data_IF_337616536577
#
_entry.id   IF_337616536577
#
_cell.length_a   1.000
_cell.length_b   1.000
_cell.length_c   1.000
_cell.angle_alpha   90.00
_cell.angle_beta   90.00
_cell.angle_gamma   90.00
#
_symmetry.space_group_name_H-M   'P 1'
#
loop_
_entity.id
_entity.type
_entity.pdbx_description
1 polymer ?
#
# COMPACT_ATOMS: atom_id res chain seq x y z
N UNK A 1 -17.83 36.26 54.75
CA UNK A 1 -17.83 36.77 53.56
C UNK A 1 -16.57 36.07 52.81
N UNK A 2 -16.91 34.97 52.36
CA UNK A 2 -15.82 34.41 51.61
C UNK A 2 -15.80 34.43 49.97
N UNK A 3 -15.10 35.34 49.12
CA UNK A 3 -14.84 35.36 47.93
C UNK A 3 -13.83 34.04 47.38
N UNK A 4 -14.25 33.16 46.78
CA UNK A 4 -13.77 31.87 46.09
C UNK A 4 -13.34 32.26 44.82
N UNK A 5 -12.04 32.27 44.41
CA UNK A 5 -11.41 32.64 43.35
C UNK A 5 -11.37 31.45 42.36
N UNK A 6 -11.85 31.33 41.34
CA UNK A 6 -11.51 30.25 40.42
C UNK A 6 -10.13 30.37 39.64
N UNK A 7 -9.28 28.98 39.26
CA UNK A 7 -8.59 29.38 38.66
C UNK A 7 -8.75 28.88 36.68
N UNK A 8 -7.95 30.06 36.74
CA UNK A 8 -7.80 29.86 35.25
C UNK A 8 -7.60 28.53 34.42
N UNK A 9 -8.26 28.19 33.55
CA UNK A 9 -7.97 26.97 33.03
C UNK A 9 -6.73 27.54 31.67
N UNK A 10 -5.46 27.25 32.05
CA UNK A 10 -4.49 27.82 30.90
C UNK A 10 -4.89 26.33 29.60
N UNK A 11 -4.67 27.05 28.27
CA UNK A 11 -5.36 26.28 27.15
C UNK A 11 -3.95 25.45 27.02
N UNK A 12 -3.66 24.24 27.12
CA UNK A 12 -2.65 23.46 26.41
C UNK A 12 -3.02 22.90 25.01
N UNK A 13 -2.35 23.46 23.97
CA UNK A 13 -2.13 23.81 22.68
C UNK A 13 -1.96 22.23 22.32
N UNK A 14 -2.50 21.30 21.95
CA UNK A 14 -2.40 20.03 21.38
C UNK A 14 -2.17 20.17 20.16
N UNK A 15 -0.32 20.25 19.96
CA UNK A 15 0.46 19.94 18.85
C UNK A 15 0.41 18.87 18.53
N UNK A 16 0.03 18.06 17.79
CA UNK A 16 0.04 16.84 17.32
C UNK A 16 1.19 16.85 16.65
N UNK A 17 2.21 16.38 16.78
CA UNK A 17 3.82 16.31 16.11
C UNK A 17 3.80 14.85 14.90
N UNK A 18 3.17 14.98 14.20
CA UNK A 18 3.38 13.59 12.97
C UNK A 18 4.81 14.11 12.88
N UNK A 19 5.41 13.16 13.49
CA UNK A 19 7.06 12.76 13.00
C UNK A 19 7.29 11.97 14.08
N UNK A 20 6.67 10.62 14.09
CA UNK A 20 7.87 9.11 14.59
C UNK A 20 7.10 8.09 13.71
N UNK A 21 8.39 8.19 12.70
CA UNK A 21 9.13 7.22 11.87
C UNK A 21 9.11 5.67 12.66
N UNK A 22 8.34 4.67 12.35
CA UNK A 22 8.45 3.53 13.05
C UNK A 22 9.12 2.89 12.33
N UNK A 23 10.59 2.64 11.89
CA UNK A 23 11.32 1.35 10.79
C UNK A 23 11.24 0.32 11.96
N UNK A 24 9.68 -0.37 11.61
CA UNK A 24 9.35 -1.83 12.14
C UNK A 24 9.84 -2.63 10.97
N UNK A 25 11.50 -3.40 11.78
CA UNK A 25 12.09 -4.60 10.98
C UNK A 25 11.39 -5.78 11.08
N UNK A 26 9.97 -5.91 10.76
CA UNK A 26 9.06 -7.38 10.72
C UNK A 26 10.06 -8.00 10.20
N UNK A 27 10.12 -8.73 11.42
CA UNK A 27 11.29 -10.27 11.37
C UNK A 27 9.93 -11.49 11.37
N UNK A 28 9.91 -11.89 10.53
CA UNK A 28 9.22 -13.85 10.38
C UNK A 28 7.91 -12.97 9.81
N UNK A 29 7.09 -13.68 8.29
CA UNK A 29 6.50 -13.39 7.13
C UNK A 29 4.73 -14.46 8.00
N UNK A 30 4.91 -14.26 8.94
CA UNK A 30 3.82 -15.17 9.62
C UNK A 30 2.66 -13.96 9.51
N UNK A 31 2.84 -12.56 9.30
CA UNK A 31 2.00 -11.70 9.78
C UNK A 31 2.07 -10.72 8.54
N UNK A 32 1.96 -10.40 7.66
CA UNK A 32 1.01 -8.86 7.25
C UNK A 32 -0.06 -8.86 8.89
N UNK A 33 0.26 -8.04 9.28
CA UNK A 33 -0.33 -8.29 10.40
C UNK A 33 -2.24 -7.93 9.87
N UNK A 34 -2.89 -8.86 10.80
CA UNK A 34 -3.93 -8.87 10.68
C UNK A 34 -4.41 -7.60 10.77
N UNK A 35 -4.04 -6.43 11.55
CA UNK A 35 -3.74 -5.05 11.96
C UNK A 35 -3.41 -4.03 10.80
N UNK A 36 -2.71 -4.37 9.73
CA UNK A 36 -2.44 -3.70 8.77
C UNK A 36 -3.65 -3.46 7.79
N UNK A 37 -4.45 -4.42 7.23
CA UNK A 37 -5.52 -4.36 6.60
C UNK A 37 -6.74 -4.02 7.58
N UNK A 38 -6.51 -4.13 8.71
CA UNK A 38 -7.84 -3.29 9.80
C UNK A 38 -7.44 -1.86 10.31
N UNK A 39 -5.67 -1.85 10.21
CA UNK A 39 -5.58 -0.54 9.98
C UNK A 39 -5.64 0.60 8.83
N UNK A 40 -5.88 -0.12 7.63
CA UNK A 40 -5.92 0.71 6.74
C UNK A 40 -7.95 1.01 6.28
N UNK A 41 -8.54 0.09 6.95
CA UNK A 41 -10.45 0.24 6.76
C UNK A 41 -10.07 1.35 7.86
N UNK A 42 -9.52 1.90 8.83
CA UNK A 42 -9.78 2.69 9.89
C UNK A 42 -9.93 4.12 8.98
N UNK A 43 -9.12 4.53 8.43
CA UNK A 43 -8.55 5.87 7.82
C UNK A 43 -7.15 5.91 7.23
N UNK A 44 -7.30 6.09 5.85
CA UNK A 44 -5.98 6.68 4.96
C UNK A 44 -5.32 5.04 4.08
N UNK A 45 -4.41 4.84 3.49
CA UNK A 45 -3.76 4.13 2.86
C UNK A 45 -2.24 4.07 3.90
N UNK A 46 -2.11 2.67 3.69
CA UNK A 46 -0.89 2.05 3.72
C UNK A 46 0.34 1.76 2.62
N UNK A 47 1.74 1.70 2.72
CA UNK A 47 2.40 1.60 1.83
C UNK A 47 3.30 0.32 2.09
N UNK A 48 3.45 -0.71 1.05
CA UNK A 48 3.99 -1.65 1.21
C UNK A 48 5.28 -2.45 0.63
N UNK A 49 6.52 -1.73 0.88
CA UNK A 49 7.55 -1.73 0.05
C UNK A 49 8.16 -3.15 0.61
N UNK A 50 8.67 -3.99 -0.56
CA UNK A 50 9.30 -4.89 -0.60
C UNK A 50 9.89 -5.40 -2.18
N UNK A 51 10.25 -6.57 -1.66
CA UNK A 51 10.57 -7.74 -2.91
C UNK A 51 9.46 -8.24 -3.41
N UNK A 52 9.52 -8.74 -5.10
CA UNK A 52 8.56 -9.39 -5.89
C UNK A 52 7.90 -10.20 -5.40
N UNK A 53 8.60 -11.24 -4.28
CA UNK A 53 8.17 -12.63 -3.72
C UNK A 53 6.92 -11.93 -2.56
N UNK A 54 6.69 -10.76 -2.15
CA UNK A 54 5.58 -10.15 -1.26
C UNK A 54 4.20 -10.61 -2.06
N UNK A 55 4.42 -10.63 -3.47
CA UNK A 55 2.75 -10.48 -4.40
C UNK A 55 1.98 -11.72 -3.94
N UNK A 56 3.01 -12.57 -3.76
CA UNK A 56 1.97 -13.95 -3.23
C UNK A 56 1.26 -13.66 -1.63
N UNK A 57 1.73 -12.74 -0.85
CA UNK A 57 1.18 -12.93 0.25
C UNK A 57 -0.01 -11.61 0.26
N UNK A 58 0.03 -10.95 -0.88
CA UNK A 58 -0.63 -9.50 -0.77
C UNK A 58 -2.04 -10.12 -1.91
N UNK A 59 -1.58 -10.98 -2.98
CA UNK A 59 -2.76 -11.81 -3.08
C UNK A 59 -3.63 -12.79 -2.26
N UNK A 60 -3.04 -13.12 -1.51
CA UNK A 60 -3.88 -13.88 -0.83
C UNK A 60 -4.48 -12.83 0.29
N UNK A 61 -3.96 -11.90 0.63
CA UNK A 61 -4.81 -10.82 1.69
C UNK A 61 -5.88 -10.26 0.29
N UNK A 62 -5.73 -10.24 -0.67
CA UNK A 62 -6.96 -9.38 -1.50
C UNK A 62 -7.82 -10.63 -1.19
N UNK A 63 -7.57 -11.98 -1.65
CA UNK A 63 -8.18 -13.01 -1.00
C UNK A 63 -9.50 -13.03 0.08
N UNK A 64 -8.50 -13.05 0.64
CA UNK A 64 -9.44 -12.51 2.30
C UNK A 64 -10.15 -11.52 2.72
N UNK A 65 -9.79 -10.29 1.99
CA UNK A 65 -10.81 -9.14 1.62
C UNK A 65 -12.32 -9.36 0.80
N UNK A 66 -11.98 -10.18 -0.29
CA UNK A 66 -12.96 -10.34 -1.03
C UNK A 66 -14.16 -11.95 -0.18
N UNK A 67 -13.43 -12.47 0.72
CA UNK A 67 -14.58 -13.15 1.22
C UNK A 67 -15.23 -12.69 2.12
N UNK A 68 -15.15 -11.12 2.62
CA UNK A 68 -15.15 -10.00 3.41
C UNK A 68 -16.35 -9.26 2.59
N UNK A 69 -16.42 -8.68 1.46
CA UNK A 69 -17.08 -8.18 0.57
C UNK A 69 -16.59 -7.63 -0.98
N UNK A 70 -16.54 -6.87 -1.34
CA UNK A 70 -16.23 -6.53 -2.67
C UNK A 70 -14.95 -5.91 -2.08
N UNK A 71 -14.07 -6.11 -3.39
CA UNK A 71 -12.63 -5.20 -3.72
C UNK A 71 -12.17 -4.45 -4.76
N UNK A 72 -11.15 -3.96 -4.78
CA UNK A 72 -10.89 -3.01 -6.28
C UNK A 72 -9.78 -3.37 -6.09
N UNK A 73 -8.95 -3.95 -6.67
CA UNK A 73 -7.36 -4.11 -7.31
C UNK A 73 -7.09 -3.21 -8.79
N UNK A 74 -6.20 -2.33 -8.34
CA UNK A 74 -5.18 -1.52 -9.39
C UNK A 74 -4.20 -2.33 -9.54
N UNK A 75 -3.80 -2.69 -10.88
CA UNK A 75 -2.56 -3.48 -11.25
C UNK A 75 -1.29 -2.68 -11.83
N UNK A 76 -0.49 -2.27 -11.61
CA UNK A 76 0.35 -1.20 -11.90
C UNK A 76 1.31 -2.36 -13.08
N UNK A 77 2.38 -2.98 -12.29
CA UNK A 77 3.05 -4.49 -12.40
C UNK A 77 2.49 -5.20 -13.05
N UNK A 78 1.20 -5.66 -13.27
CA UNK A 78 0.85 -6.94 -14.05
C UNK A 78 0.94 -7.87 -13.31
N UNK A 79 0.96 -7.86 -11.85
CA UNK A 79 1.17 -8.56 -10.26
C UNK A 79 0.03 -9.55 -10.27
N UNK A 80 -1.37 -9.27 -10.90
CA UNK A 80 -2.69 -10.03 -9.99
C UNK A 80 -2.62 -10.92 -11.09
N UNK A 81 -2.90 -11.89 -10.45
CA UNK A 81 -2.89 -13.30 -10.71
C UNK A 81 -4.08 -14.11 -9.83
N UNK A 82 -5.19 -14.47 -10.58
CA UNK A 82 -6.61 -15.01 -10.52
C UNK A 82 -6.39 -16.04 -9.86
N UNK A 83 -5.55 -17.32 -10.36
CA UNK A 83 -5.52 -18.55 -9.78
C UNK A 83 -4.71 -18.37 -8.32
N UNK A 84 -4.08 -17.80 -7.98
CA UNK A 84 -2.81 -17.72 -6.54
C UNK A 84 -4.06 -17.05 -5.61
N UNK A 85 -5.27 -16.41 -5.78
CA UNK A 85 -6.28 -15.63 -5.45
C UNK A 85 -7.34 -16.60 -4.99
N UNK A 86 -7.38 -17.90 -6.24
CA UNK A 86 -8.57 -18.57 -6.25
C UNK A 86 -8.17 -19.71 -5.52
N UNK A 87 -7.13 -20.24 -5.15
CA UNK A 87 -6.34 -20.91 -4.35
C UNK A 87 -6.23 -20.35 -2.92
N UNK A 88 -6.01 -18.98 -2.80
CA UNK A 88 -5.97 -18.72 -1.18
C UNK A 88 -7.48 -18.48 -1.02
N UNK A 89 -8.79 -18.60 -1.99
CA UNK A 89 -9.98 -18.79 -1.46
C UNK A 89 -10.61 -20.50 -1.35
N UNK A 90 -9.81 -20.63 -1.34
CA UNK A 90 -10.21 -22.81 -0.68
C UNK A 90 -11.03 -22.95 -2.64
N UNK A 91 -10.90 -22.44 -3.41
CA UNK A 91 -12.32 -22.81 -4.91
C UNK A 91 -13.20 -22.11 -4.36
N UNK A 92 -13.15 -21.08 -3.70
CA UNK A 92 -14.65 -20.41 -3.54
C UNK A 92 -15.11 -19.12 -4.60
N UNK A 93 -15.56 -19.45 -5.68
CA UNK A 93 -15.81 -18.55 -6.99
C UNK A 93 -16.33 -17.24 -6.74
N UNK A 94 -17.18 -17.38 -5.47
CA UNK A 94 -18.08 -16.32 -5.11
C UNK A 94 -17.38 -15.05 -4.99
N UNK A 95 -15.53 -15.99 -4.31
CA UNK A 95 -14.61 -14.25 -3.89
C UNK A 95 -14.27 -14.06 -4.58
N UNK A 96 -14.19 -14.27 -6.48
CA UNK A 96 -13.23 -14.11 -7.40
C UNK A 96 -14.29 -13.18 -7.91
N UNK A 97 -15.41 -12.90 -8.12
CA UNK A 97 -16.48 -12.18 -8.81
C UNK A 97 -16.87 -10.89 -7.74
N UNK A 98 -16.28 -11.30 -6.71
CA UNK A 98 -16.21 -9.61 -5.63
C UNK A 98 -15.04 -9.44 -6.11
N UNK A 99 -14.05 -9.35 -6.56
CA UNK A 99 -12.94 -8.62 -6.66
C UNK A 99 -12.80 -8.53 -8.10
N UNK A 100 -13.13 -7.02 -8.59
CA UNK A 100 -12.53 -6.34 -9.86
C UNK A 100 -11.54 -5.64 -9.61
N UNK A 101 -10.80 -6.08 -11.25
CA UNK A 101 -9.37 -5.93 -11.60
C UNK A 101 -9.41 -4.92 -12.77
N UNK A 102 -8.76 -3.77 -12.45
CA UNK A 102 -8.10 -3.01 -13.22
C UNK A 102 -7.03 -2.60 -13.53
N UNK A 103 -6.28 -2.74 -14.47
CA UNK A 103 -4.65 -2.59 -15.23
C UNK A 103 -4.30 -1.34 -15.77
N UNK A 104 -2.99 -1.09 -15.82
CA UNK A 104 -2.29 0.08 -16.30
C UNK A 104 -0.76 -0.20 -16.30
N UNK A 105 -0.22 0.11 -17.65
CA UNK A 105 0.68 -0.28 -18.35
C UNK A 105 1.67 0.69 -18.86
N UNK A 106 1.67 1.95 -18.05
CA UNK A 106 2.21 2.88 -18.33
C UNK A 106 1.58 4.35 -17.26
N UNK A 107 2.47 4.71 -16.76
CA UNK A 107 1.86 5.98 -15.58
C UNK A 107 1.17 7.07 -15.97
N UNK A 108 0.60 7.11 -17.60
CA UNK A 108 0.03 8.23 -18.36
C UNK A 108 -1.91 7.20 -17.66
N UNK A 109 -1.38 5.96 -17.76
CA UNK A 109 -2.90 4.84 -17.61
C UNK A 109 -3.10 4.76 -16.13
N UNK A 110 -2.23 4.66 -15.32
CA UNK A 110 -2.33 4.98 -13.65
C UNK A 110 -2.94 5.88 -13.50
N UNK A 111 -2.71 6.99 -13.65
CA UNK A 111 -3.05 8.27 -13.70
C UNK A 111 -4.59 8.05 -13.85
N UNK A 112 -4.90 7.81 -15.03
CA UNK A 112 -6.24 7.79 -15.55
C UNK A 112 -6.97 6.78 -15.04
N UNK A 113 -6.46 5.72 -14.97
CA UNK A 113 -7.50 4.66 -13.97
C UNK A 113 -7.75 5.25 -12.48
N UNK A 114 -6.85 5.61 -11.35
CA UNK A 114 -7.12 6.23 -10.61
C UNK A 114 -8.12 7.45 -10.57
N UNK A 115 -7.91 7.95 -11.37
CA UNK A 115 -9.17 9.31 -11.74
C UNK A 115 -10.52 9.05 -12.02
N UNK A 116 -10.82 8.13 -13.05
CA UNK A 116 -12.03 7.36 -13.03
C UNK A 116 -12.53 6.24 -11.97
N UNK A 117 -11.86 5.91 -11.05
CA UNK A 117 -11.82 5.63 -10.03
C UNK A 117 -12.85 5.77 -8.79
N UNK A 118 -14.28 5.13 -9.23
CA UNK A 118 -15.51 6.22 -8.20
C UNK A 118 -15.44 6.27 -6.44
N UNK A 119 -15.28 7.24 -5.84
CA UNK A 119 -15.02 7.18 -4.20
C UNK A 119 -15.98 6.20 -3.59
N UNK A 120 -16.15 5.19 -3.47
CA UNK A 120 -17.52 4.51 -2.31
C UNK A 120 -16.44 3.66 -1.61
N UNK A 121 -17.38 3.70 -0.69
CA UNK A 121 -16.87 1.97 0.53
C UNK A 121 -16.79 1.05 -0.19
N UNK A 122 -15.60 0.72 -0.83
CA UNK A 122 -15.05 -0.65 -1.29
C UNK A 122 -13.27 -0.38 -1.18
N UNK A 123 -12.93 -0.97 -0.43
CA UNK A 123 -11.25 -1.12 -0.12
C UNK A 123 -10.89 -1.52 -1.88
N UNK A 124 -9.62 -0.59 -1.28
CA UNK A 124 -8.77 -0.94 -2.72
C UNK A 124 -7.16 -1.14 -2.88
N UNK A 125 -6.82 -1.79 -3.23
CA UNK A 125 -5.18 -2.48 -3.00
C UNK A 125 -4.80 -2.29 -5.04
N UNK A 126 -3.74 -1.42 -4.31
CA UNK A 126 -3.01 -0.83 -5.82
C UNK A 126 -1.62 -1.63 -5.95
N UNK A 127 -1.27 -2.95 -6.67
CA UNK A 127 -0.48 -3.80 -6.93
C UNK A 127 0.95 -2.77 -7.69
N UNK A 128 2.04 -2.80 -7.24
CA UNK A 128 3.57 -2.55 -7.62
C UNK A 128 2.86 -1.29 -8.73
N UNK A 129 2.61 -0.07 -8.21
CA UNK A 129 2.23 1.46 -8.42
C UNK A 129 3.35 2.17 -9.31
N UNK A 130 4.60 1.70 -8.51
CA UNK A 130 6.44 2.47 -9.23
C UNK A 130 6.45 1.64 -10.53
N UNK A 131 5.63 0.36 -10.63
CA UNK A 131 6.15 -0.30 -11.94
C UNK A 131 5.99 0.85 -12.67
N UNK A 132 4.87 1.44 -13.32
CA UNK A 132 4.35 2.06 -14.99
C UNK A 132 5.56 3.20 -14.18
N UNK A 133 5.99 3.71 -13.36
CA UNK A 133 6.81 5.36 -13.35
C UNK A 133 8.54 4.68 -13.53
N UNK A 134 8.79 3.41 -13.84
CA UNK A 134 9.99 3.26 -14.07
C UNK A 134 10.20 3.70 -15.20
N UNK A 135 9.86 3.65 -16.21
CA UNK A 135 10.31 3.66 -17.64
C UNK A 135 10.61 5.06 -18.15
N UNK A 136 11.68 4.96 -18.42
CA UNK A 136 12.95 5.89 -18.32
C UNK A 136 12.37 6.89 -20.23
N UNK A 137 11.53 6.37 -20.45
CA UNK A 137 11.67 6.96 -22.13
C UNK A 137 10.14 8.16 -21.22
N UNK A 138 10.25 8.18 -19.89
CA UNK A 138 9.26 9.54 -19.32
C UNK A 138 10.10 10.51 -18.61
N UNK A 139 10.34 11.58 -18.92
CA UNK A 139 11.26 12.74 -18.19
C UNK A 139 10.86 12.35 -16.75
N UNK A 140 11.85 12.56 -15.82
CA UNK A 140 11.92 12.46 -14.53
C UNK A 140 10.72 13.56 -13.61
N UNK A 141 10.55 14.80 -14.18
CA UNK A 141 9.73 15.88 -13.88
C UNK A 141 8.50 15.14 -14.08
N UNK A 142 8.16 15.05 -15.33
CA UNK A 142 6.59 14.51 -15.49
C UNK A 142 6.67 13.06 -14.83
N UNK A 143 7.55 12.03 -14.73
CA UNK A 143 6.97 11.24 -13.59
C UNK A 143 6.44 11.54 -12.70
N UNK A 144 7.24 12.57 -11.79
CA UNK A 144 7.28 12.94 -10.63
C UNK A 144 5.66 13.70 -10.29
N UNK A 145 5.34 14.39 -11.48
CA UNK A 145 4.20 15.58 -11.57
C UNK A 145 3.00 14.45 -11.61
N UNK A 146 3.03 13.26 -12.47
CA UNK A 146 2.20 12.24 -12.68
C UNK A 146 2.07 11.66 -11.34
N UNK A 147 2.64 10.96 -10.56
CA UNK A 147 2.72 10.65 -9.10
C UNK A 147 2.25 11.12 -8.31
N UNK A 148 2.30 12.39 -7.93
CA UNK A 148 1.94 13.61 -7.13
C UNK A 148 0.04 13.33 -7.30
N UNK A 149 -0.12 13.57 -9.04
CA UNK A 149 -1.27 13.53 -9.36
C UNK A 149 -2.07 12.13 -8.69
N UNK A 150 -1.02 10.99 -8.67
CA UNK A 150 -2.34 9.40 -8.14
C UNK A 150 -2.02 9.86 -6.87
N UNK A 151 -0.94 10.46 -6.02
CA UNK A 151 -1.12 10.58 -4.58
C UNK A 151 -2.59 11.34 -4.35
N UNK A 152 -2.70 12.18 -5.24
CA UNK A 152 -4.08 13.16 -4.77
C UNK A 152 -5.42 12.10 -4.89
N UNK A 153 -5.11 11.20 -6.06
CA UNK A 153 -6.83 10.38 -6.05
C UNK A 153 -6.38 9.07 -5.11
N UNK A 154 -5.61 8.74 -4.56
CA UNK A 154 -5.28 7.63 -3.40
C UNK A 154 -6.01 8.49 -2.49
N UNK A 155 -5.60 9.80 -1.91
CA UNK A 155 -6.09 10.43 -1.24
C UNK A 155 -7.16 10.85 -0.91
N UNK A 156 -7.98 10.68 -2.09
CA UNK A 156 -9.36 11.06 -2.54
C UNK A 156 -10.11 9.96 -2.26
N UNK A 157 -9.57 8.96 -2.57
CA UNK A 157 -10.23 7.27 -2.36
C UNK A 157 -10.09 6.73 -1.04
N UNK A 158 -9.11 7.20 -0.25
CA UNK A 158 -9.22 6.91 1.30
C UNK A 158 -10.23 7.12 2.28
N UNK A 159 -10.47 8.85 1.47
CA UNK A 159 -11.94 9.37 2.16
C UNK A 159 -12.76 8.28 2.49
N UNK A 160 -13.35 7.55 1.52
CA UNK A 160 -14.63 6.77 1.18
C UNK A 160 -14.34 5.31 2.01
N UNK A 161 -13.09 4.88 1.65
CA UNK A 161 -12.47 3.43 1.92
C UNK A 161 -10.83 3.35 2.18
N UNK A 162 -10.89 2.79 3.13
CA UNK A 162 -8.81 2.69 3.12
C UNK A 162 -8.35 1.42 2.10
N UNK A 163 -6.96 2.10 2.26
CA UNK A 163 -6.64 1.60 0.64
C UNK A 163 -4.85 0.63 1.11
N UNK A 164 -4.41 -0.01 -0.12
CA UNK A 164 -2.95 -0.50 0.10
C UNK A 164 -2.21 -0.61 -1.08
N UNK A 165 -1.09 -0.02 -1.27
CA UNK A 165 -0.28 0.29 -1.96
C UNK A 165 1.00 -0.21 -1.86
N UNK A 166 1.05 -1.15 -3.18
CA UNK A 166 2.27 -2.02 -3.17
C UNK A 166 3.38 -1.29 -4.40
N UNK A 167 4.82 -1.65 -3.51
CA UNK A 167 5.95 -1.24 -4.52
C UNK A 167 6.75 -2.10 -4.32
N UNK A 168 7.53 -2.23 -5.08
CA UNK A 168 8.68 -3.36 -5.43
C UNK A 168 9.81 -2.17 -6.31
N UNK A 169 11.20 -2.61 -5.81
CA UNK A 169 12.62 -1.80 -6.27
C UNK A 169 12.80 -2.07 -7.60
N UNK A 170 12.89 -1.44 -8.32
CA UNK A 170 13.07 -1.53 -10.12
C UNK A 170 14.30 -2.31 -9.83
N UNK A 171 14.75 -3.22 -11.38
CA UNK A 171 15.73 -4.43 -11.31
C UNK A 171 16.80 -3.88 -11.41
N UNK A 172 16.53 -2.70 -11.55
CA UNK A 172 18.43 -1.96 -11.33
C UNK A 172 18.08 -0.28 -10.52
N UNK A 173 19.30 -0.68 -9.21
CA UNK A 173 18.39 0.64 -8.79
C UNK A 173 19.53 1.92 -9.28
N UNK A 174 18.40 2.93 -9.54
CA UNK A 174 18.89 4.24 -9.74
C UNK A 174 18.17 5.41 -9.33
N UNK A 175 18.39 6.53 -9.06
CA UNK A 175 18.28 7.81 -8.16
C UNK A 175 16.83 8.10 -8.37
N UNK A 176 16.60 8.22 -9.27
CA UNK A 176 15.07 8.78 -9.89
C UNK A 176 14.11 7.79 -9.43
N UNK A 177 14.17 6.38 -9.52
CA UNK A 177 13.30 5.75 -8.49
C UNK A 177 13.51 5.52 -7.27
N UNK A 178 14.57 5.92 -6.69
CA UNK A 178 14.48 6.54 -4.55
C UNK A 178 13.62 7.52 -4.93
N UNK A 179 13.86 8.50 -5.62
CA UNK A 179 13.02 10.01 -5.39
C UNK A 179 11.66 9.83 -5.58
N UNK A 180 11.50 8.84 -6.32
CA UNK A 180 9.62 8.77 -6.47
C UNK A 180 9.44 7.78 -5.54
N UNK A 181 9.83 6.71 -4.89
CA UNK A 181 9.79 6.10 -3.71
C UNK A 181 9.59 7.14 -2.63
N UNK A 182 10.42 8.09 -2.40
CA UNK A 182 10.92 8.92 -1.22
C UNK A 182 9.27 9.70 -1.13
N UNK A 183 8.76 9.88 -2.51
CA UNK A 183 7.07 10.77 -2.69
C UNK A 183 6.09 10.09 -2.43
N UNK A 184 6.62 9.05 -3.02
CA UNK A 184 5.23 8.17 -2.54
C UNK A 184 5.14 7.48 -1.15
N UNK A 185 6.44 7.48 -0.03
CA UNK A 185 6.38 7.17 1.24
C UNK A 185 5.89 8.13 2.11
N UNK A 186 6.33 9.59 1.57
CA UNK A 186 6.05 10.95 2.36
C UNK A 186 4.43 11.21 2.79
N UNK A 187 3.46 10.51 1.79
CA UNK A 187 2.42 10.51 1.15
C UNK A 187 1.45 9.61 2.08
N UNK A 188 2.09 8.19 2.22
CA UNK A 188 1.49 7.05 2.90
C UNK A 188 1.23 7.41 4.30
N UNK A 189 0.13 7.52 5.05
CA UNK A 189 -0.30 7.14 6.63
C UNK A 189 0.45 6.59 7.17
N UNK A 190 1.29 5.27 6.36
CA UNK A 190 2.00 4.59 7.25
C UNK A 190 2.71 3.56 5.76
N UNK A 191 4.36 3.00 6.60
CA UNK A 191 4.99 2.39 5.15
C UNK A 191 5.51 1.53 6.19
N UNK A 192 5.25 0.10 5.64
CA UNK A 192 6.10 -1.16 5.85
C UNK A 192 6.86 -1.67 4.89
N UNK A 193 8.13 -1.71 5.14
CA UNK A 193 9.17 -2.50 4.68
C UNK A 193 9.60 -3.99 4.97
N UNK A 194 9.29 -4.53 3.90
CA UNK A 194 8.71 -5.83 3.83
C UNK A 194 10.78 -6.61 3.48
N UNK A 195 11.17 -7.16 4.47
CA UNK A 195 12.29 -7.86 4.18
C UNK A 195 12.43 -9.67 3.92
N UNK A 196 12.72 -9.89 3.29
CA UNK A 196 12.51 -11.75 3.29
C UNK A 196 13.94 -12.22 4.18
N UNK A 197 13.24 -12.93 5.33
CA UNK A 197 14.29 -13.09 6.06
C UNK A 197 15.52 -14.33 5.00
N UNK A 198 16.67 -14.52 4.81
CA UNK A 198 17.16 -14.96 3.88
C UNK A 198 17.55 -16.85 4.11
N UNK A 199 16.85 -17.41 3.80
CA UNK A 199 17.37 -18.77 4.69
C UNK A 199 18.33 -18.89 5.43
N UNK A 200 18.66 -19.01 6.36
CA UNK A 200 19.94 -19.49 7.23
C UNK A 200 20.51 -20.53 5.91
N UNK A 201 21.88 -20.55 6.05
CA UNK A 201 22.63 -21.46 5.19
C UNK A 201 22.58 -23.09 5.84
N UNK A 202 21.66 -24.07 5.41
CA UNK A 202 21.85 -24.93 5.90
C UNK A 202 23.13 -25.95 6.05
N UNK A 203 23.62 -26.00 7.33
CA UNK A 203 25.37 -26.54 7.49
C UNK A 203 25.19 -27.44 6.69
N UNK A 204 25.84 -27.81 5.40
CA UNK A 204 26.30 -28.45 4.88
C UNK A 204 27.19 -30.10 5.26
N UNK A 205 26.35 -31.01 5.59
CA UNK A 205 26.64 -32.37 6.16
C UNK A 205 27.75 -32.86 5.49
N UNK A 206 29.13 -32.89 5.93
CA UNK A 206 30.12 -33.36 5.15
C UNK A 206 29.80 -35.01 5.62
N UNK A 207 29.56 -35.90 4.90
CA UNK A 207 29.60 -37.15 4.98
C UNK A 207 31.11 -37.57 5.59
#
# INVERSE_FOLDING_TARGET
MNTLTEPKADGIGDSCRRNSRPTGVLREWRLVPRGCFAKAASAGWILLAGPRSMNSTILTAIARLGERGAVRVLDGGNRFNAYTVARAAHGRPEVLERITVSRAFTCYQMLSLLERTPTIQVPFVVLDLLSTFYDESVQVGERKRLLRACISHLNRLEQAAGGVVSVHPPAVPNPAALELLDILQSAAMDTFHVQMATPAPEPMRLF
#
